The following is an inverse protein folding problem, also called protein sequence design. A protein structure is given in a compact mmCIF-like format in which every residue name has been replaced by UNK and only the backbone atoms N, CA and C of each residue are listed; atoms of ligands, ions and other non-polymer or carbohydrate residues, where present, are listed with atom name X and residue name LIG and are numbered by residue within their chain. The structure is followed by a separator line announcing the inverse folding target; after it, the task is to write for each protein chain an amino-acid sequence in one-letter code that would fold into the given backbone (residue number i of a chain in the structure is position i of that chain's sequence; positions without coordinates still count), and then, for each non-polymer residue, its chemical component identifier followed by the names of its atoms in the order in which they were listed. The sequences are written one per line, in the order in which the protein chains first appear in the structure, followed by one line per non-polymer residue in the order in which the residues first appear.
data_IF_854272083455
#
_entry.id   IF_854272083455
#
_cell.length_a   1.000
_cell.length_b   1.000
_cell.length_c   1.000
_cell.angle_alpha   90.00
_cell.angle_beta   90.00
_cell.angle_gamma   90.00
#
_symmetry.space_group_name_H-M   'P 1'
#
loop_
_entity.id
_entity.type
_entity.pdbx_description
1 polymer ?
#
# COMPACT_ATOMS: atom_id res chain seq x y z
N UNK A 1 -2.83 -5.70 10.66
CA UNK A 1 -2.16 -6.66 9.85
C UNK A 1 -2.56 -7.62 9.13
N UNK A 2 -4.24 -7.96 9.19
CA UNK A 2 -4.83 -8.47 8.75
C UNK A 2 -4.62 -8.22 6.55
N UNK A 3 -4.76 -6.84 6.84
CA UNK A 3 -5.00 -6.12 5.31
C UNK A 3 -3.87 -6.53 4.43
N UNK A 4 -2.79 -6.47 5.44
CA UNK A 4 -1.17 -6.75 4.34
C UNK A 4 -1.02 -8.03 4.28
N UNK A 5 -1.77 -9.04 4.90
CA UNK A 5 -1.69 -10.56 5.07
C UNK A 5 -2.90 -10.67 3.52
N UNK A 6 -3.75 -10.70 3.33
CA UNK A 6 -4.54 -10.29 2.69
C UNK A 6 -4.30 -10.44 1.35
N UNK A 7 -3.11 -9.00 1.13
CA UNK A 7 -2.36 -8.44 -0.17
C UNK A 7 -1.43 -9.38 -0.40
N UNK A 8 -0.50 -10.13 0.37
CA UNK A 8 0.00 -10.72 -0.15
C UNK A 8 -0.55 -12.19 -0.57
N UNK A 9 -1.53 -13.15 0.29
CA UNK A 9 -2.29 -14.12 0.03
C UNK A 9 -3.33 -14.12 -1.20
N UNK A 10 -3.76 -12.96 -1.65
CA UNK A 10 -4.73 -12.70 -2.42
C UNK A 10 -4.51 -12.55 -3.74
N UNK A 11 -3.30 -11.44 -3.75
CA UNK A 11 -3.10 -10.53 -4.60
C UNK A 11 -1.48 -11.00 -5.38
N UNK A 12 -1.04 -11.43 -4.77
CA UNK A 12 0.92 -11.08 -4.58
C UNK A 12 0.63 -13.11 -5.22
N UNK A 13 0.38 -13.70 -4.37
CA UNK A 13 0.25 -15.27 -4.33
C UNK A 13 -0.22 -15.76 -5.76
N UNK A 14 -1.75 -15.08 -5.88
CA UNK A 14 -2.37 -15.14 -7.02
C UNK A 14 -2.27 -15.38 -8.48
N UNK A 15 -1.47 -13.97 -8.44
CA UNK A 15 -0.70 -13.24 -9.90
C UNK A 15 0.45 -13.79 -9.54
N UNK A 16 1.56 -14.83 -9.45
CA UNK A 16 3.07 -14.67 -9.36
C UNK A 16 3.52 -13.80 -10.37
N UNK A 17 3.43 -14.14 -11.88
CA UNK A 17 3.82 -13.86 -13.02
C UNK A 17 3.89 -12.48 -13.62
N UNK A 18 2.73 -11.84 -12.28
CA UNK A 18 2.15 -10.11 -12.97
C UNK A 18 3.13 -9.45 -12.78
N UNK A 19 3.93 -8.36 -13.89
CA UNK A 19 4.71 -7.91 -13.89
C UNK A 19 3.90 -6.31 -12.62
N UNK A 20 4.00 -6.48 -11.31
CA UNK A 20 4.11 -5.82 -10.38
C UNK A 20 4.65 -4.87 -9.65
N UNK A 21 4.36 -4.54 -9.30
CA UNK A 21 6.31 -3.81 -8.71
C UNK A 21 5.10 -2.89 -7.36
N UNK A 22 5.56 -3.41 -6.35
CA UNK A 22 4.95 -3.44 -4.93
C UNK A 22 5.93 -2.79 -3.64
N UNK A 23 5.31 -1.58 -3.78
CA UNK A 23 5.79 -0.81 -2.50
C UNK A 23 5.43 -0.78 -1.29
N UNK A 24 5.63 -1.16 -0.21
CA UNK A 24 5.04 -1.22 1.05
C UNK A 24 6.09 -0.42 1.99
N UNK A 25 5.38 0.92 2.31
CA UNK A 25 5.50 1.70 3.39
C UNK A 25 5.00 2.00 4.91
N UNK A 26 6.36 1.54 5.39
CA UNK A 26 5.84 0.96 7.06
C UNK A 26 6.38 2.02 8.21
N UNK A 27 4.72 2.60 8.95
CA UNK A 27 5.70 3.48 9.72
C UNK A 27 4.99 3.78 11.21
N UNK A 28 5.45 4.11 12.29
CA UNK A 28 4.05 3.84 13.72
C UNK A 28 3.15 4.44 14.22
N UNK A 29 1.92 3.70 13.54
CA UNK A 29 1.00 4.41 13.85
C UNK A 29 0.22 4.09 15.40
N UNK A 30 0.66 2.89 15.86
CA UNK A 30 0.22 2.88 17.43
C UNK A 30 1.26 2.48 18.48
N UNK A 31 1.12 2.55 19.33
CA UNK A 31 2.21 2.35 20.05
C UNK A 31 3.40 1.06 20.37
N UNK A 32 2.25 0.18 19.76
CA UNK A 32 3.25 -0.97 19.61
C UNK A 32 3.83 -1.09 18.53
N UNK A 33 3.98 -0.37 17.35
CA UNK A 33 4.86 -0.17 16.00
C UNK A 33 5.47 0.43 16.19
N UNK A 34 6.84 -0.47 15.72
CA UNK A 34 8.29 -0.51 16.20
C UNK A 34 9.24 -1.06 14.95
N UNK A 35 10.25 -0.26 14.63
CA UNK A 35 11.02 -0.45 13.36
C UNK A 35 11.49 -2.33 13.91
N UNK A 36 12.19 -2.21 14.92
CA UNK A 36 12.50 -3.30 15.47
C UNK A 36 11.32 -4.60 15.13
N UNK A 37 9.90 -4.13 15.24
CA UNK A 37 8.77 -4.90 14.99
C UNK A 37 8.98 -5.17 13.88
N UNK A 38 9.42 -4.57 12.49
CA UNK A 38 9.29 -4.56 11.42
C UNK A 38 10.18 -6.24 10.98
N UNK A 39 10.75 -6.23 11.98
CA UNK A 39 11.79 -7.61 11.53
C UNK A 39 10.83 -8.75 11.45
N UNK A 40 9.92 -8.61 12.57
CA UNK A 40 8.54 -9.52 12.60
C UNK A 40 7.13 -9.11 11.79
N UNK A 41 7.08 -8.02 11.51
CA UNK A 41 5.57 -7.77 10.39
C UNK A 41 6.26 -7.74 8.96
N UNK A 42 7.83 -7.34 8.44
CA UNK A 42 8.35 -8.11 7.22
C UNK A 42 8.01 -9.16 6.90
N UNK A 43 7.69 -9.97 7.45
CA UNK A 43 7.40 -11.75 7.26
C UNK A 43 5.98 -11.72 6.56
N UNK A 44 4.97 -10.77 6.99
CA UNK A 44 3.49 -10.71 6.30
C UNK A 44 3.37 -10.60 5.19
N UNK A 45 4.53 -10.10 4.43
CA UNK A 45 4.33 -9.50 3.19
C UNK A 45 6.29 -9.74 2.39
N UNK A 46 5.90 -11.08 1.85
CA UNK A 46 6.94 -12.05 1.74
C UNK A 46 7.58 -12.31 0.08
N UNK A 47 6.38 -11.42 -0.48
CA UNK A 47 6.35 -11.82 -2.05
C UNK A 47 8.01 -10.85 -2.79
N UNK A 48 8.57 -11.74 -3.66
CA UNK A 48 10.11 -11.28 -3.68
C UNK A 48 9.85 -9.75 -4.79
N UNK A 49 8.92 -9.69 -5.09
CA UNK A 49 8.83 -8.23 -6.08
C UNK A 49 8.37 -7.07 -4.96
N UNK A 50 8.23 -7.21 -3.61
CA UNK A 50 7.45 -6.11 -2.99
C UNK A 50 8.80 -5.47 -2.30
N UNK A 51 8.92 -4.00 -2.39
CA UNK A 51 10.41 -3.75 -1.96
C UNK A 51 9.36 -3.02 -0.63
N UNK A 52 9.95 -3.14 0.69
CA UNK A 52 10.00 -2.55 1.82
C UNK A 52 10.84 -1.12 2.31
N UNK A 53 10.27 -0.04 2.67
CA UNK A 53 10.55 0.96 3.29
C UNK A 53 9.62 1.18 4.50
N UNK A 54 11.18 1.97 5.53
CA UNK A 54 10.45 2.40 6.84
C UNK A 54 10.61 4.02 6.90
N UNK A 55 9.35 4.50 7.20
CA UNK A 55 9.02 5.74 7.32
C UNK A 55 9.18 6.52 8.74
N UNK A 56 9.94 6.66 9.31
CA UNK A 56 9.85 7.07 10.84
C UNK A 56 9.13 8.20 11.08
N UNK A 57 9.56 9.01 10.10
CA UNK A 57 8.95 10.36 9.99
C UNK A 57 6.98 10.40 9.41
N UNK A 58 6.77 9.79 8.86
CA UNK A 58 5.36 9.37 8.53
C UNK A 58 5.48 10.44 6.85
N UNK A 59 6.49 10.52 6.49
CA UNK A 59 6.68 11.38 4.93
C UNK A 59 5.73 11.26 4.11
N UNK A 60 5.17 9.81 3.55
CA UNK A 60 4.49 8.76 2.76
C UNK A 60 2.68 9.14 3.31
N UNK A 61 2.61 8.84 4.54
CA UNK A 61 1.12 9.26 5.01
C UNK A 61 0.81 10.51 5.31
N UNK A 62 1.74 11.18 5.70
CA UNK A 62 1.22 12.75 5.20
C UNK A 62 0.90 13.39 4.14
N UNK A 63 1.70 13.15 3.07
CA UNK A 63 1.73 13.22 1.74
C UNK A 63 0.61 13.04 0.75
N UNK A 64 0.25 12.22 1.01
CA UNK A 64 -1.05 11.06 0.08
C UNK A 64 -2.80 11.43 0.72
N UNK A 65 -2.26 12.24 2.51
CA UNK A 65 -3.41 12.13 3.34
C UNK A 65 -3.79 14.11 2.54
N UNK A 66 -3.07 15.33 2.05
CA UNK A 66 -2.78 16.01 1.71
C UNK A 66 -3.80 16.02 0.21
N UNK A 67 -3.23 15.36 -0.56
CA UNK A 67 -3.06 14.69 -2.32
C UNK A 67 -4.77 14.12 -2.15
N UNK A 68 -5.02 12.83 -1.89
CA UNK A 68 -6.32 12.52 -1.99
C UNK A 68 -7.31 12.44 -1.21
N UNK A 69 -7.31 13.44 -0.02
CA UNK A 69 -8.54 13.26 1.11
C UNK A 69 -8.48 14.58 2.25
N UNK A 70 -8.82 15.63 1.87
CA UNK A 70 -9.02 16.42 2.52
C UNK A 70 -9.83 16.62 3.52
N UNK A 71 -10.65 15.58 3.63
CA UNK A 71 -11.75 15.49 4.70
C UNK A 71 -11.94 14.40 5.82
N UNK A 72 -11.64 13.71 5.22
CA UNK A 72 -11.73 12.35 6.02
C UNK A 72 -10.30 10.94 6.96
N UNK A 73 -9.40 12.28 7.13
CA UNK A 73 -8.47 11.58 7.69
C UNK A 73 -8.31 12.31 8.97
N UNK A 74 -8.66 11.69 10.22
CA UNK A 74 -8.95 12.32 11.21
C UNK A 74 -7.67 12.53 12.10
N UNK A 75 -6.25 12.51 11.56
CA UNK A 75 -4.94 13.01 11.85
C UNK A 75 -3.68 13.17 10.91
N UNK A 76 -4.34 13.91 9.23
CA UNK A 76 -3.58 13.91 8.61
C UNK A 76 -2.44 13.32 8.09
N UNK A 77 -2.85 11.89 8.66
CA UNK A 77 -2.11 10.98 7.84
C UNK A 77 -2.34 9.26 7.45
N UNK A 78 -2.56 9.45 6.30
CA UNK A 78 -3.30 7.82 5.49
C UNK A 78 -2.09 7.08 6.02
N UNK A 79 -2.78 5.75 6.67
CA UNK A 79 -2.40 4.45 6.59
C UNK A 79 -2.82 3.19 6.83
N UNK A 80 -2.99 2.04 6.67
CA UNK A 80 -3.51 1.02 6.12
C UNK A 80 -4.30 1.17 4.71
N UNK A 81 -3.77 2.12 3.87
CA UNK A 81 -4.06 2.04 2.24
C UNK A 81 -3.39 1.48 1.61
N UNK A 82 -4.09 1.09 0.75
CA UNK A 82 -3.35 0.99 -0.79
C UNK A 82 -3.27 2.78 -2.23
N UNK A 83 -2.59 2.42 -3.02
CA UNK A 83 -2.63 3.18 -3.67
C UNK A 83 -2.24 2.37 -5.03
N UNK A 84 -3.15 2.02 -6.20
CA UNK A 84 -3.07 1.43 -7.26
C UNK A 84 -2.96 2.37 -8.45
N UNK A 85 -1.76 2.26 -9.23
CA UNK A 85 -1.57 3.01 -10.40
C UNK A 85 -1.14 2.15 -11.76
N UNK A 86 -1.62 2.91 -12.57
CA UNK A 86 -1.44 2.36 -14.00
C UNK A 86 -0.57 1.74 -14.02
N UNK A 87 -0.10 0.72 -15.67
CA UNK A 87 0.93 0.63 -15.93
C UNK A 87 2.13 2.06 -16.70
N UNK A 88 1.76 2.68 -16.78
CA UNK A 88 2.21 3.81 -17.78
C UNK A 88 2.43 5.13 -16.24
N UNK A 89 2.39 4.79 -15.10
CA UNK A 89 2.42 5.40 -14.27
C UNK A 89 3.95 6.52 -13.70
N UNK A 90 3.97 7.35 -14.05
CA UNK A 90 5.34 7.76 -13.80
C UNK A 90 5.98 8.36 -12.39
N UNK A 91 6.61 8.26 -11.41
CA UNK A 91 6.33 8.66 -10.42
C UNK A 91 7.86 10.23 -10.31
N UNK A 92 7.21 11.23 -11.28
CA UNK A 92 7.78 12.73 -11.25
C UNK A 92 7.11 13.19 -9.89
N UNK A 93 6.65 13.97 -10.13
CA UNK A 93 5.90 15.39 -8.71
C UNK A 93 4.94 14.15 -7.91
N UNK A 94 3.84 14.29 -8.68
CA UNK A 94 3.12 13.07 -8.20
C UNK A 94 2.69 12.01 -9.42
N UNK A 95 2.72 10.57 -8.84
CA UNK A 95 2.28 9.40 -9.74
C UNK A 95 1.08 9.41 -9.96
N UNK A 96 0.94 9.33 -11.47
CA UNK A 96 -0.32 9.25 -12.40
C UNK A 96 -0.22 8.63 -13.61
N UNK A 97 -1.18 7.75 -14.14
CA UNK A 97 -2.68 7.47 -13.41
C UNK A 97 -2.99 6.87 -12.53
N UNK A 98 -3.42 7.61 -11.28
CA UNK A 98 -3.82 6.65 -10.04
C UNK A 98 -5.60 5.98 -10.86
N UNK A 99 -5.40 4.94 -10.58
CA UNK A 99 -6.72 3.70 -11.31
C UNK A 99 -7.68 3.68 -9.69
N UNK A 100 -7.03 3.70 -8.35
CA UNK A 100 -8.29 3.75 -7.27
C UNK A 100 -7.08 3.48 -6.64
N UNK A 101 -8.04 3.70 -5.21
CA UNK A 101 -6.74 4.07 -3.64
C UNK A 101 -8.13 3.94 -2.49
N UNK A 102 -8.38 3.26 -1.18
CA UNK A 102 -8.52 3.04 -0.03
C UNK A 102 -8.15 2.72 0.81
N UNK A 103 -8.75 2.89 2.18
CA UNK A 103 -8.25 2.18 3.46
C UNK A 103 -9.91 2.18 3.82
N UNK A 104 -9.86 1.38 4.94
CA UNK A 104 -8.87 0.30 5.11
C UNK A 104 -8.27 -1.03 3.93
N UNK A 105 -7.10 -1.60 3.83
CA UNK A 105 -6.98 -2.41 3.04
C UNK A 105 -7.23 -3.89 3.04
N UNK A 106 -7.72 -4.20 3.95
CA UNK A 106 -9.06 -4.89 4.28
C UNK A 106 -10.21 -5.22 4.02
N UNK A 107 -10.99 -3.59 3.96
CA UNK A 107 -12.50 -3.57 3.80
C UNK A 107 -12.26 -3.22 1.95
N UNK A 108 -10.98 -2.30 1.13
CA UNK A 108 -11.06 -2.11 0.15
C UNK A 108 -10.26 -3.21 -1.04
N UNK A 109 -10.44 -4.36 -0.39
CA UNK A 109 -9.44 -5.74 -1.10
C UNK A 109 -10.50 -5.66 -2.68
N UNK A 110 -11.58 -5.75 -2.27
CA UNK A 110 -12.60 -6.17 -3.52
C UNK A 110 -12.46 -5.05 -4.43
N UNK A 111 -12.56 -3.91 -4.13
CA UNK A 111 -11.89 -2.85 -5.47
C UNK A 111 -10.70 -2.80 -5.69
N UNK A 112 -10.26 -2.96 -4.54
CA UNK A 112 -7.80 -3.07 -5.27
C UNK A 112 -8.22 -4.59 -6.31
N UNK A 113 -8.53 -5.45 -5.77
CA UNK A 113 -8.93 -6.27 -6.70
C UNK A 113 -9.42 -6.73 -8.46
N UNK A 114 -10.34 -5.64 -8.13
CA UNK A 114 -11.42 -5.51 -9.44
C UNK A 114 -10.51 -4.55 -10.35
N UNK A 115 -9.96 -3.61 -9.81
CA UNK A 115 -9.17 -2.78 -10.81
C UNK A 115 -8.08 -2.99 -11.02
N UNK A 116 -7.41 -3.99 -10.45
CA UNK A 116 -5.94 -4.35 -10.70
C UNK A 116 -6.09 -5.51 -11.37
N UNK A 117 -6.81 -6.89 -11.74
CA UNK A 117 -7.14 -7.62 -12.74
C UNK A 117 -7.03 -7.15 -13.87
N UNK A 118 -7.64 -6.04 -14.12
CA UNK A 118 -7.66 -5.64 -15.96
C UNK A 118 -6.28 -5.05 -16.67
N UNK A 119 -5.50 -4.49 -15.22
CA UNK A 119 -3.89 -4.54 -15.75
C UNK A 119 -3.07 -5.20 -15.79
N UNK A 120 -3.10 -6.91 -15.48
CA UNK A 120 -2.16 -7.93 -15.22
C UNK A 120 -2.11 -8.44 -16.76
N UNK A 121 -1.99 -7.61 -17.62
CA UNK A 121 -2.01 -8.61 -19.05
C UNK A 121 -0.49 -9.02 -19.38
#
# INVERSE_FOLDING_TARGET
MAGARRAQNELLEKYPTAGLQVYVVWFSMIATDARGAWRWTGNVITDPRVMHFWDDTKVVGRRFAVQETPAEIDAGIVWDAYFLYGPEAEWKTEPEPLVSWGATVLDEYHTLESNLVPLLK
#
